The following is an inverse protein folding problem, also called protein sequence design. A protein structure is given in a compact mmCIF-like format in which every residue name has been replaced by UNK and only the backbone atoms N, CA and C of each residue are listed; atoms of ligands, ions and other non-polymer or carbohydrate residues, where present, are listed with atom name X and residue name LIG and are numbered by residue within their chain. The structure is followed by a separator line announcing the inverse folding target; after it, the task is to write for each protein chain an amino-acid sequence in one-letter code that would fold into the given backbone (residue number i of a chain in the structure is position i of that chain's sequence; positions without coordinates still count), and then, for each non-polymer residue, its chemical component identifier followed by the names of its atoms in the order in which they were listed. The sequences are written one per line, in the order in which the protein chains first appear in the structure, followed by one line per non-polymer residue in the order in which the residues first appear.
data_IF_700434035255
#
_entry.id   IF_700434035255
#
_cell.length_a   1.000
_cell.length_b   1.000
_cell.length_c   1.000
_cell.angle_alpha   90.00
_cell.angle_beta   90.00
_cell.angle_gamma   90.00
#
_symmetry.space_group_name_H-M   'P 1'
#
loop_
_entity.id
_entity.type
_entity.pdbx_description
1 polymer ?
#
# COMPACT_ATOMS: atom_id res chain seq x y z
N UNK A 1 39.80 -12.95 -17.90
CA UNK A 1 38.43 -13.22 -16.87
C UNK A 1 38.24 -13.44 -15.72
N UNK A 2 39.23 -13.62 -14.75
CA UNK A 2 39.62 -13.37 -13.21
C UNK A 2 39.13 -12.17 -13.05
N UNK A 3 40.45 -11.29 -13.23
CA UNK A 3 40.08 -10.07 -12.96
C UNK A 3 38.97 -8.95 -13.53
N UNK A 4 38.15 -9.47 -14.61
CA UNK A 4 36.70 -8.92 -14.53
C UNK A 4 35.91 -9.14 -13.88
N UNK A 5 35.66 -10.57 -13.35
CA UNK A 5 34.73 -11.17 -12.57
C UNK A 5 34.97 -10.99 -11.04
N UNK A 6 36.18 -10.59 -11.20
CA UNK A 6 36.15 -9.79 -10.00
C UNK A 6 35.85 -7.85 -9.50
N UNK A 7 36.22 -7.44 -10.90
CA UNK A 7 35.68 -6.31 -10.56
C UNK A 7 34.08 -5.77 -10.71
N UNK A 8 33.68 -7.03 -11.24
CA UNK A 8 31.89 -7.23 -10.83
C UNK A 8 31.55 -7.56 -10.20
N UNK A 9 32.17 -8.38 -9.18
CA UNK A 9 31.53 -8.36 -7.71
C UNK A 9 31.64 -7.29 -7.10
N UNK A 10 33.32 -6.39 -6.98
CA UNK A 10 33.41 -5.45 -6.45
C UNK A 10 32.05 -4.27 -7.11
N UNK A 11 31.54 -4.60 -7.98
CA UNK A 11 29.83 -3.59 -8.12
C UNK A 11 28.83 -4.17 -8.07
N UNK A 12 28.84 -5.14 -6.98
CA UNK A 12 27.19 -6.02 -6.60
C UNK A 12 26.91 -6.65 -8.01
N UNK A 13 27.95 -6.94 -9.36
CA UNK A 13 27.36 -7.72 -9.86
C UNK A 13 27.80 -9.70 -9.03
N UNK A 14 26.85 -10.41 -9.42
CA UNK A 14 27.26 -11.80 -9.05
C UNK A 14 27.08 -12.53 -10.16
N UNK A 15 28.12 -13.32 -10.83
CA UNK A 15 28.47 -13.87 -11.76
C UNK A 15 28.15 -15.42 -11.40
N UNK A 16 27.36 -16.12 -11.90
CA UNK A 16 26.54 -17.64 -12.11
C UNK A 16 27.43 -18.19 -12.97
N UNK A 17 27.75 -17.72 -14.48
CA UNK A 17 28.67 -18.53 -15.59
C UNK A 17 29.38 -17.77 -16.12
N UNK A 18 30.64 -18.08 -16.17
CA UNK A 18 32.07 -17.20 -17.08
C UNK A 18 32.09 -17.05 -18.24
N UNK A 19 31.30 -18.60 -18.94
CA UNK A 19 30.86 -18.25 -20.12
C UNK A 19 29.79 -17.03 -20.55
N UNK A 20 29.00 -16.89 -19.75
CA UNK A 20 28.27 -15.59 -19.82
C UNK A 20 28.68 -14.25 -20.08
N UNK A 21 29.92 -13.93 -19.34
CA UNK A 21 30.42 -13.00 -19.11
C UNK A 21 30.92 -11.94 -20.31
N UNK A 22 31.48 -13.32 -21.30
CA UNK A 22 32.44 -12.80 -22.27
C UNK A 22 31.04 -12.80 -23.57
N UNK A 23 30.30 -12.66 -23.46
CA UNK A 23 28.73 -12.57 -24.04
C UNK A 23 28.17 -11.06 -23.74
N UNK A 24 28.79 -10.60 -22.92
CA UNK A 24 27.88 -9.72 -22.28
C UNK A 24 28.70 -8.42 -22.99
N UNK A 25 29.91 -8.62 -23.57
CA UNK A 25 30.63 -7.75 -23.69
C UNK A 25 30.29 -7.05 -25.58
N UNK A 26 29.28 -8.21 -25.74
CA UNK A 26 28.82 -8.61 -27.14
C UNK A 26 27.38 -7.78 -27.15
N UNK A 27 26.91 -7.60 -26.44
CA UNK A 27 25.23 -7.51 -26.12
C UNK A 27 25.16 -6.07 -26.75
N UNK A 28 24.02 -5.91 -27.62
CA UNK A 28 23.29 -4.70 -28.41
C UNK A 28 22.51 -4.02 -27.60
N UNK A 29 21.15 -5.36 -27.18
CA UNK A 29 20.63 -4.38 -27.21
C UNK A 29 20.45 -5.07 -25.05
N UNK A 30 19.72 -4.58 -24.59
CA UNK A 30 19.38 -4.45 -22.83
C UNK A 30 17.87 -4.48 -23.20
N UNK A 31 17.35 -5.99 -22.25
CA UNK A 31 15.98 -6.09 -21.86
C UNK A 31 16.26 -5.43 -20.32
N UNK A 32 15.54 -4.95 -19.85
CA UNK A 32 15.45 -4.46 -18.33
C UNK A 32 13.88 -4.62 -17.64
N UNK A 33 13.73 -5.29 -16.71
CA UNK A 33 12.33 -4.88 -16.32
C UNK A 33 12.52 -3.86 -14.86
N UNK A 34 11.54 -3.16 -15.47
CA UNK A 34 11.19 -2.07 -14.29
C UNK A 34 10.99 -2.35 -13.00
N UNK A 35 10.42 -3.50 -11.95
CA UNK A 35 10.03 -3.94 -10.78
C UNK A 35 11.26 -4.30 -10.18
N UNK A 36 11.90 -4.01 -9.58
CA UNK A 36 13.17 -4.71 -8.63
C UNK A 36 14.29 -4.44 -9.23
N UNK A 37 14.00 -4.10 -10.21
CA UNK A 37 15.12 -3.79 -11.26
C UNK A 37 15.94 -2.17 -11.38
N UNK A 38 14.35 -1.38 -11.95
CA UNK A 38 14.90 -0.26 -12.08
C UNK A 38 14.38 0.43 -10.63
N UNK A 39 13.29 0.03 -10.08
CA UNK A 39 12.93 0.28 -8.90
C UNK A 39 13.05 -0.30 -7.46
N UNK A 40 13.16 -0.14 -6.68
CA UNK A 40 13.43 -1.08 -5.61
C UNK A 40 12.39 -2.20 -4.62
N UNK A 41 11.25 -2.39 -5.90
CA UNK A 41 9.70 -2.94 -5.53
C UNK A 41 9.41 -2.39 -4.38
N UNK A 42 9.28 -1.48 -4.13
CA UNK A 42 8.91 -0.59 -2.22
C UNK A 42 8.01 0.36 -2.89
N UNK A 43 7.04 0.26 -2.34
CA UNK A 43 5.62 1.32 -1.99
C UNK A 43 5.39 1.62 -0.67
N UNK A 44 4.95 3.40 -0.77
CA UNK A 44 4.91 4.12 0.04
C UNK A 44 3.44 4.99 -0.18
N UNK A 45 2.92 5.20 0.71
CA UNK A 45 1.39 5.62 0.53
C UNK A 45 1.69 7.44 1.06
N UNK A 46 1.38 8.21 0.04
CA UNK A 46 2.11 9.82 -0.08
C UNK A 46 1.05 10.58 0.76
N UNK A 47 -0.74 10.11 -0.16
CA UNK A 47 -1.79 10.79 0.08
C UNK A 47 -2.65 9.79 0.16
N UNK A 48 -3.79 10.19 0.88
CA UNK A 48 -5.01 9.41 1.44
C UNK A 48 -6.23 10.75 0.62
N UNK A 49 -6.89 9.60 -0.37
CA UNK A 49 -8.18 10.78 -0.68
C UNK A 49 -9.63 10.23 -0.38
N UNK A 50 -10.14 11.12 0.44
CA UNK A 50 -11.59 10.71 1.31
C UNK A 50 -12.92 11.53 0.62
N UNK A 51 -13.96 11.78 0.95
CA UNK A 51 -14.83 12.71 0.65
C UNK A 51 -14.65 13.75 1.14
N UNK A 52 -13.80 14.41 2.45
CA UNK A 52 -13.72 15.20 2.64
C UNK A 52 -12.52 15.82 2.26
N UNK A 53 -11.72 15.38 1.32
CA UNK A 53 -10.37 15.49 0.97
C UNK A 53 -9.39 15.30 0.88
N UNK A 54 -8.26 15.59 0.76
CA UNK A 54 -7.25 15.26 0.69
C UNK A 54 -6.21 15.11 1.73
N UNK A 55 -5.36 13.99 2.29
CA UNK A 55 -4.44 14.07 3.22
C UNK A 55 -3.23 13.52 2.64
N UNK A 56 -2.29 14.29 3.30
CA UNK A 56 -1.05 13.65 2.65
C UNK A 56 -0.38 13.25 4.25
N UNK A 57 0.70 11.87 3.59
CA UNK A 57 1.09 10.74 4.36
C UNK A 57 2.94 11.34 4.42
N UNK A 58 3.44 11.78 5.68
CA UNK A 58 4.76 12.11 5.82
C UNK A 58 5.37 10.77 6.27
N UNK A 59 6.86 10.92 6.09
CA UNK A 59 8.03 10.31 7.02
C UNK A 59 8.44 9.26 6.28
N UNK A 60 9.65 8.07 6.29
CA UNK A 60 9.90 7.74 5.29
C UNK A 60 9.32 6.45 4.92
N UNK A 61 8.95 5.82 4.01
CA UNK A 61 8.55 4.10 3.93
C UNK A 61 8.46 3.62 4.62
N UNK A 62 9.75 3.13 5.72
CA UNK A 62 9.32 2.30 6.65
C UNK A 62 9.67 2.28 8.07
N UNK A 63 9.99 3.73 8.38
CA UNK A 63 9.72 4.85 9.43
C UNK A 63 8.39 4.53 10.61
N UNK A 64 8.78 4.27 11.83
CA UNK A 64 7.67 4.32 12.82
C UNK A 64 6.87 5.96 12.74
N UNK A 65 7.75 6.94 12.23
CA UNK A 65 7.60 8.25 11.96
C UNK A 65 6.84 8.29 11.11
N UNK A 66 6.17 9.55 11.03
CA UNK A 66 5.16 10.24 10.25
C UNK A 66 3.99 10.73 11.04
N UNK A 67 3.65 11.76 10.06
CA UNK A 67 2.59 12.89 10.32
C UNK A 67 1.45 12.66 8.84
N UNK A 68 0.26 13.23 9.76
CA UNK A 68 -0.56 13.50 8.20
C UNK A 68 -0.83 15.40 8.26
N UNK A 69 -0.62 15.59 7.02
CA UNK A 69 -0.69 17.17 6.62
C UNK A 69 -2.47 17.27 5.97
N UNK A 70 -3.01 18.47 6.03
CA UNK A 70 -4.10 18.56 5.43
C UNK A 70 -4.28 20.28 5.48
N UNK A 71 -4.48 20.63 3.74
CA UNK A 71 -3.91 21.86 3.54
C UNK A 71 -2.68 22.44 3.85
N UNK A 72 -1.72 22.27 3.62
CA UNK A 72 -0.62 22.51 4.09
C UNK A 72 -0.27 22.87 5.41
N UNK A 73 -1.20 21.97 6.45
CA UNK A 73 -0.75 22.01 8.14
C UNK A 73 -0.84 20.73 8.77
N UNK A 74 -0.13 20.57 9.64
CA UNK A 74 -0.43 19.19 10.17
C UNK A 74 -1.44 18.75 10.64
N UNK A 75 -2.17 17.83 10.21
CA UNK A 75 -3.85 17.81 10.81
C UNK A 75 -3.45 16.75 12.72
N UNK A 76 -3.64 17.61 13.62
CA UNK A 76 -3.72 17.34 14.91
C UNK A 76 -4.47 15.86 15.52
N UNK A 77 -5.51 16.05 14.34
CA UNK A 77 -6.14 14.53 14.95
C UNK A 77 -7.37 14.02 13.10
N UNK A 78 -7.46 12.79 12.99
CA UNK A 78 -8.03 12.37 12.17
C UNK A 78 -9.40 12.63 12.07
N UNK A 79 -9.94 12.69 10.69
CA UNK A 79 -11.44 13.05 10.71
C UNK A 79 -11.91 11.64 10.73
N UNK A 80 -13.19 11.20 10.82
CA UNK A 80 -14.31 9.98 10.94
C UNK A 80 -13.90 9.07 9.72
N UNK A 81 -13.85 9.59 8.40
CA UNK A 81 -13.46 9.09 7.17
C UNK A 81 -12.35 8.83 6.64
N UNK A 82 -11.04 9.53 7.62
CA UNK A 82 -9.71 9.23 7.63
C UNK A 82 -9.60 8.17 8.16
N UNK A 83 -9.73 8.17 9.12
CA UNK A 83 -9.87 7.35 10.18
C UNK A 83 -10.45 5.71 9.85
N UNK A 84 -11.61 5.73 8.87
CA UNK A 84 -12.21 4.84 8.67
C UNK A 84 -11.56 4.05 7.58
N UNK A 85 -10.63 5.07 6.90
CA UNK A 85 -9.77 4.57 5.45
C UNK A 85 -8.81 3.68 5.51
N UNK A 86 -8.31 4.26 7.23
CA UNK A 86 -6.84 3.88 7.29
C UNK A 86 -7.22 2.86 8.37
N UNK A 87 -8.27 2.69 9.11
CA UNK A 87 -8.87 1.16 9.56
C UNK A 87 -8.77 0.42 8.77
N UNK A 88 -9.53 0.47 7.35
CA UNK A 88 -9.86 -0.58 6.69
C UNK A 88 -8.45 -1.05 5.80
N UNK A 89 -7.42 0.09 5.26
CA UNK A 89 -6.45 -0.59 5.12
C UNK A 89 -5.45 -1.47 6.00
N UNK A 90 -5.76 -1.30 7.42
CA UNK A 90 -5.10 -2.15 8.59
C UNK A 90 -6.08 -3.60 8.33
N UNK A 91 -7.12 -3.61 8.50
CA UNK A 91 -8.03 -4.47 8.60
C UNK A 91 -7.85 -5.65 6.89
N UNK A 92 -8.13 -5.09 6.07
CA UNK A 92 -8.07 -5.52 4.89
C UNK A 92 -6.95 -5.63 4.18
N UNK A 93 -5.58 -6.36 4.96
CA UNK A 93 -4.13 -7.00 4.56
C UNK A 93 -4.10 -8.38 5.19
N UNK A 94 -2.96 -8.48 3.78
CA UNK A 94 -2.54 -10.07 4.34
C UNK A 94 -1.11 -9.99 4.81
N UNK A 95 -0.54 -8.26 4.55
CA UNK A 95 1.16 -8.70 5.14
C UNK A 95 1.20 -8.50 6.77
N UNK A 96 2.01 -8.39 7.30
CA UNK A 96 2.33 -8.10 8.26
C UNK A 96 3.47 -7.34 8.60
N UNK A 97 3.62 -6.10 9.57
CA UNK A 97 4.77 -5.53 10.35
C UNK A 97 5.07 -6.06 12.10
N UNK A 98 6.69 -5.46 11.75
CA UNK A 98 6.78 -5.49 13.43
C UNK A 98 8.09 -4.48 13.56
N UNK A 99 7.50 -3.98 14.52
CA UNK A 99 9.00 -3.22 15.08
C UNK A 99 10.57 -3.89 15.11
N UNK A 100 10.65 -2.79 14.06
CA UNK A 100 12.63 -3.18 13.69
C UNK A 100 13.55 -2.28 14.34
N UNK A 101 14.57 -2.38 14.34
CA UNK A 101 15.95 -1.42 15.24
C UNK A 101 15.75 0.12 14.05
N UNK A 102 16.19 0.79 14.83
CA UNK A 102 16.36 2.22 14.19
C UNK A 102 14.79 2.96 13.51
N UNK A 103 13.99 2.57 14.96
CA UNK A 103 12.82 3.18 14.38
C UNK A 103 12.00 2.85 13.29
N UNK A 104 12.48 1.92 12.59
CA UNK A 104 11.58 1.10 11.74
C UNK A 104 10.61 -0.30 11.62
N UNK A 105 9.81 -0.46 10.86
CA UNK A 105 8.95 -1.17 10.46
C UNK A 105 9.69 -2.40 10.27
N UNK A 106 10.10 -4.13 10.39
CA UNK A 106 10.56 -5.04 9.35
C UNK A 106 9.04 -5.13 8.99
N UNK A 107 8.85 -5.41 7.95
CA UNK A 107 7.90 -5.66 7.01
C UNK A 107 7.86 -7.09 6.35
N UNK A 108 6.79 -8.19 6.01
CA UNK A 108 6.75 -9.24 5.27
C UNK A 108 5.15 -9.12 4.67
N UNK A 109 5.06 -10.02 3.15
CA UNK A 109 4.26 -9.53 2.59
C UNK A 109 4.23 -8.35 1.10
N UNK A 110 3.36 -8.16 0.25
CA UNK A 110 3.44 -7.39 -1.04
C UNK A 110 3.52 -5.82 -0.43
N UNK A 111 4.43 -5.52 -1.53
CA UNK A 111 4.86 -4.03 -1.04
C UNK A 111 3.57 -3.26 -0.96
N UNK A 112 2.64 -3.49 -1.96
CA UNK A 112 1.49 -2.39 -1.60
C UNK A 112 0.80 -2.54 -0.17
N UNK A 113 0.74 -4.41 0.20
CA UNK A 113 0.07 -3.75 1.76
C UNK A 113 0.75 -3.28 2.11
N UNK A 114 2.33 -4.28 2.25
CA UNK A 114 2.93 -3.16 3.59
C UNK A 114 2.97 -1.50 3.56
N UNK A 115 2.95 -1.24 2.61
CA UNK A 115 3.14 0.53 2.30
C UNK A 115 1.42 0.55 3.48
N UNK A 116 0.13 0.35 2.68
CA UNK A 116 -0.65 0.95 3.90
C UNK A 116 -0.83 -0.01 5.30
N UNK A 117 -0.41 -1.11 5.70
CA UNK A 117 -0.37 -1.25 7.22
C UNK A 117 0.46 -0.14 8.09
N UNK A 118 1.29 0.62 6.92
CA UNK A 118 2.48 1.40 7.75
C UNK A 118 1.84 3.01 7.58
N UNK A 119 1.08 3.22 6.33
CA UNK A 119 -0.03 4.40 6.85
C UNK A 119 -0.74 4.10 7.93
N UNK A 120 -1.92 3.50 7.99
CA UNK A 120 -2.30 2.70 9.33
C UNK A 120 -1.90 2.94 10.55
N UNK A 121 -0.57 2.56 10.61
CA UNK A 121 0.31 2.06 11.86
C UNK A 121 0.78 3.81 12.19
N UNK A 122 0.99 4.90 11.56
CA UNK A 122 1.53 5.81 11.44
C UNK A 122 -0.18 6.98 12.89
N UNK A 123 -1.18 6.33 11.89
CA UNK A 123 -1.98 6.77 13.11
C UNK A 123 -2.29 5.94 14.27
N UNK A 124 -0.89 5.25 14.46
CA UNK A 124 -1.82 4.45 15.74
C UNK A 124 -2.63 3.03 15.17
N UNK A 125 -3.19 2.98 14.00
CA UNK A 125 -4.51 2.27 13.38
C UNK A 125 -3.40 0.76 13.18
N UNK A 126 -3.36 -0.46 13.70
CA UNK A 126 -3.58 -1.25 13.84
C UNK A 126 -4.36 -3.45 13.34
N UNK A 127 -3.67 -3.69 12.63
CA UNK A 127 -4.83 -4.97 12.43
C UNK A 127 -4.89 -5.80 13.95
N UNK A 128 -5.90 -6.00 13.87
CA UNK A 128 -6.59 -6.64 14.85
C UNK A 128 -7.21 -8.42 14.45
N UNK A 129 -6.57 -9.65 14.69
CA UNK A 129 -6.49 -10.62 14.03
C UNK A 129 -7.46 -11.50 15.05
N UNK A 130 -7.72 -11.05 16.09
CA UNK A 130 -8.36 -11.34 17.28
C UNK A 130 -10.25 -10.79 16.83
N UNK A 131 -10.52 -10.01 15.96
CA UNK A 131 -11.99 -9.58 15.18
C UNK A 131 -12.10 -9.99 14.03
N UNK A 132 -10.93 -10.73 13.77
CA UNK A 132 -11.34 -11.26 12.08
C UNK A 132 -12.20 -12.86 12.26
N UNK A 133 -13.11 -12.73 11.61
CA UNK A 133 -14.29 -13.71 11.03
C UNK A 133 -14.15 -14.51 9.63
N UNK A 134 -13.51 -13.92 9.04
CA UNK A 134 -13.21 -14.49 7.38
C UNK A 134 -12.40 -13.54 6.77
N UNK A 135 -11.50 -14.50 6.01
CA UNK A 135 -10.63 -13.54 5.41
C UNK A 135 -10.71 -14.38 3.73
N UNK A 136 -11.52 -13.33 2.60
CA UNK A 136 -11.26 -13.67 0.93
C UNK A 136 -9.95 -12.63 0.43
N UNK A 137 -8.86 -13.83 0.16
CA UNK A 137 -7.48 -12.98 -0.37
C UNK A 137 -8.40 -12.25 -1.39
N UNK A 138 -7.27 -12.26 -1.90
CA UNK A 138 -7.62 -11.21 -3.27
C UNK A 138 -7.59 -12.05 -4.62
N UNK A 139 -8.01 -11.85 -5.51
CA UNK A 139 -8.69 -12.46 -6.66
C UNK A 139 -8.76 -11.57 -7.75
N UNK A 140 -7.84 -12.01 -8.80
CA UNK A 140 -8.05 -11.69 -10.51
C UNK A 140 -9.05 -11.91 -10.73
N UNK A 141 -10.10 -12.29 -10.49
CA UNK A 141 -11.06 -12.33 -11.47
C UNK A 141 -12.34 -11.30 -10.30
N UNK A 142 -12.23 -11.27 -9.25
CA UNK A 142 -13.38 -10.29 -8.48
C UNK A 142 -11.93 -8.90 -8.47
N UNK A 143 -10.85 -8.64 -8.49
CA UNK A 143 -9.74 -7.50 -8.32
C UNK A 143 -10.09 -6.99 -7.14
N UNK A 144 -10.25 -7.90 -6.16
CA UNK A 144 -10.70 -7.17 -4.74
C UNK A 144 -10.29 -8.53 -3.94
N UNK A 145 -10.06 -8.01 -2.62
CA UNK A 145 -10.02 -8.64 -1.60
C UNK A 145 -10.70 -8.65 -0.03
N UNK A 146 -11.29 -8.82 0.95
CA UNK A 146 -11.88 -8.68 1.56
C UNK A 146 -11.85 -9.48 3.09
N UNK A 147 -12.24 -8.29 4.18
CA UNK A 147 -12.20 -9.11 5.25
C UNK A 147 -13.17 -8.89 5.84
N UNK A 148 -13.99 -10.00 6.82
CA UNK A 148 -14.86 -9.60 7.97
C UNK A 148 -14.49 -9.81 9.38
N UNK A 149 -15.06 -8.74 9.94
CA UNK A 149 -14.49 -8.29 11.70
C UNK A 149 -15.53 -8.71 12.25
N UNK A 150 -15.65 -8.82 13.30
CA UNK A 150 -16.58 -8.77 14.33
C UNK A 150 -15.76 -7.31 14.87
N UNK A 151 -16.99 -6.36 15.44
CA UNK A 151 -17.18 -5.15 16.29
C UNK A 151 -18.18 -5.24 17.27
N UNK A 152 -18.18 -4.09 18.32
CA UNK A 152 -19.56 -4.38 19.36
C UNK A 152 -21.02 -4.03 18.76
N UNK A 153 -20.89 -3.19 17.75
CA UNK A 153 -22.07 -2.96 17.03
C UNK A 153 -22.57 -4.03 15.82
N UNK A 154 -21.57 -5.28 15.31
CA UNK A 154 -21.85 -5.90 14.93
C UNK A 154 -20.79 -6.52 13.57
N UNK A 155 -20.97 -7.50 12.82
CA UNK A 155 -20.51 -7.74 11.99
C UNK A 155 -20.09 -6.85 10.28
N UNK A 156 -18.52 -6.41 10.61
CA UNK A 156 -18.09 -5.71 8.83
C UNK A 156 -17.56 -6.06 8.30
N UNK A 157 -17.70 -5.73 6.47
CA UNK A 157 -16.67 -6.05 5.65
C UNK A 157 -16.18 -5.10 5.51
N UNK A 158 -15.00 -5.15 5.55
CA UNK A 158 -13.81 -4.19 4.93
C UNK A 158 -13.26 -5.16 3.68
N UNK A 159 -13.32 -4.21 2.41
CA UNK A 159 -12.95 -4.41 1.20
C UNK A 159 -11.89 -3.42 0.30
N UNK A 160 -10.92 -3.91 0.13
CA UNK A 160 -9.94 -3.13 -0.49
C UNK A 160 -9.83 -3.68 -2.08
N UNK A 161 -10.03 -2.91 -3.31
CA UNK A 161 -9.82 -3.12 -4.65
C UNK A 161 -9.16 -2.11 -5.39
N UNK A 162 -9.40 -2.22 -6.63
CA UNK A 162 -9.49 -0.68 -7.81
C UNK A 162 -10.79 -0.38 -7.91
N UNK A 163 -10.06 0.93 -8.21
CA UNK A 163 -12.05 1.53 -7.92
C UNK A 163 -12.98 1.36 -9.22
N UNK A 164 -12.96 1.14 -9.91
CA UNK A 164 -13.23 0.28 -11.53
C UNK A 164 -14.53 -0.83 -10.74
N UNK A 165 -13.51 -1.58 -9.76
CA UNK A 165 -14.22 -2.81 -9.77
C UNK A 165 -15.13 -2.58 -8.17
N UNK A 166 -14.78 -1.76 -7.24
CA UNK A 166 -15.78 -1.36 -5.81
C UNK A 166 -16.71 -0.38 -6.07
N UNK A 167 -16.67 0.82 -6.92
CA UNK A 167 -17.32 1.95 -6.98
C UNK A 167 -18.83 0.88 -7.25
N UNK A 168 -19.09 0.17 -8.92
CA UNK A 168 -20.18 0.11 -8.71
C UNK A 168 -20.93 -1.11 -7.52
N UNK A 169 -19.99 -1.64 -7.08
CA UNK A 169 -21.00 -2.28 -5.62
C UNK A 169 -21.21 -1.19 -4.26
N UNK A 170 -20.77 0.11 -4.86
CA UNK A 170 -21.03 1.20 -3.21
C UNK A 170 -22.07 1.78 -3.70
N UNK A 171 -23.16 2.22 -2.60
CA UNK A 171 -24.18 2.45 -2.80
C UNK A 171 -24.18 4.04 -2.01
N UNK A 172 -23.36 4.10 -1.15
CA UNK A 172 -23.10 5.49 -0.21
C UNK A 172 -21.66 5.99 -0.16
N UNK A 173 -21.42 6.45 0.68
CA UNK A 173 -20.16 7.17 0.65
C UNK A 173 -20.11 7.94 2.14
N UNK A 174 -19.10 7.81 3.26
CA UNK A 174 -19.01 8.45 4.11
C UNK A 174 -17.80 10.24 3.93
N UNK A 175 -18.87 10.95 4.20
CA UNK A 175 -18.64 12.19 4.71
C UNK A 175 -18.63 12.68 5.66
N UNK A 176 -17.60 13.37 5.83
CA UNK A 176 -17.92 14.03 7.77
C UNK A 176 -18.55 13.37 8.86
N UNK A 177 -18.32 12.10 8.72
CA UNK A 177 -18.69 11.02 9.67
C UNK A 177 -20.46 10.42 8.99
N UNK A 178 -20.99 10.90 8.18
CA UNK A 178 -21.82 10.44 7.95
C UNK A 178 -22.12 9.87 6.43
N UNK A 179 -22.86 8.43 6.62
CA UNK A 179 -23.28 7.77 5.21
C UNK A 179 -24.15 9.05 4.32
N UNK A 180 -23.83 9.39 3.11
CA UNK A 180 -24.44 9.92 2.22
C UNK A 180 -24.64 8.88 0.49
N UNK A 181 -25.49 9.38 0.22
CA UNK A 181 -25.89 8.34 -1.11
C UNK A 181 -25.05 8.81 -2.13
N UNK A 182 -24.31 7.41 -2.60
CA UNK A 182 -23.10 7.60 -4.02
C UNK A 182 -23.78 8.64 -4.94
N UNK A 183 -23.79 9.11 -5.72
CA UNK A 183 -24.91 9.82 -6.70
C UNK A 183 -23.47 9.52 -8.54
N UNK A 184 -23.72 10.12 -9.05
CA UNK A 184 -22.58 9.70 -10.48
C UNK A 184 -22.14 10.79 -10.77
N UNK A 185 -22.04 12.41 -9.95
CA UNK A 185 -21.05 13.13 -9.49
C UNK A 185 -19.94 12.95 -8.54
N UNK A 186 -20.40 12.22 -7.90
CA UNK A 186 -19.09 11.63 -6.75
C UNK A 186 -18.81 10.80 -7.56
N UNK A 187 -19.26 9.55 -7.98
CA UNK A 187 -18.41 8.62 -8.88
C UNK A 187 -17.26 8.71 -9.84
N UNK A 188 -18.16 9.86 -10.48
CA UNK A 188 -16.64 10.84 -11.40
C UNK A 188 -15.67 11.54 -10.74
N UNK A 189 -16.06 12.09 -9.73
CA UNK A 189 -14.60 12.87 -8.77
C UNK A 189 -13.99 11.73 -8.64
N UNK A 190 -14.34 10.20 -7.48
CA UNK A 190 -13.50 9.33 -7.22
C UNK A 190 -12.69 8.67 -8.45
N UNK A 191 -13.20 8.69 -9.80
CA UNK A 191 -12.73 8.02 -10.99
C UNK A 191 -11.60 8.49 -11.00
N UNK A 192 -12.08 10.04 -11.18
CA UNK A 192 -10.71 11.00 -11.71
C UNK A 192 -9.69 11.54 -10.60
N UNK A 193 -9.99 11.16 -9.71
CA UNK A 193 -9.36 10.82 -8.51
C UNK A 193 -7.62 9.52 -8.60
N UNK A 194 -8.60 8.38 -9.10
CA UNK A 194 -7.96 7.18 -9.16
C UNK A 194 -6.93 7.19 -11.12
N UNK A 195 -7.12 7.95 -11.94
CA UNK A 195 -6.28 7.91 -13.21
C UNK A 195 -5.27 9.14 -12.45
#
# INVERSE_FOLDING_TARGET
LALGTQKMAQQNAIIKDLKAVESLGSVSIICSDKTGTLTQNRMTVRELWTAGGELEVTGKRDSRDGTFIRGGRQAMELRADEALLLTAFAAANAAEIRPGKKNRWKTDGEPTETALLIAAAKAGLYRKPEEELSVRAFDSRRKLMSVTVRKPEGSFVFAKGAPEFLLPRCTRCRSEGRDLPLDDPFRRRVQAQAD
#
